data_IF_914224990135
#
_entry.id   IF_914224990135
#
_cell.length_a   1.000
_cell.length_b   1.000
_cell.length_c   1.000
_cell.angle_alpha   90.00
_cell.angle_beta   90.00
_cell.angle_gamma   90.00
#
_symmetry.space_group_name_H-M   'P 1'
#
loop_
_entity.id
_entity.type
_entity.pdbx_description
1 polymer ?
#
# COMPACT_ATOMS: atom_id res chain seq x y z
N UNK A 1 -18.81 -9.16 11.38
CA UNK A 1 -17.45 -9.42 11.62
C UNK A 1 -17.05 -10.48 10.74
N UNK A 2 -17.81 -11.34 9.81
CA UNK A 2 -16.89 -11.95 9.62
C UNK A 2 -16.50 -11.15 8.01
N UNK A 3 -16.26 -10.25 7.21
CA UNK A 3 -15.82 -9.37 6.38
C UNK A 3 -14.76 -9.15 6.82
N UNK A 4 -13.92 -8.99 7.90
CA UNK A 4 -13.02 -8.39 8.37
C UNK A 4 -11.76 -9.71 8.50
N UNK A 5 -12.29 -10.64 8.46
CA UNK A 5 -11.73 -12.15 8.38
C UNK A 5 -11.04 -12.35 7.42
N UNK A 6 -11.65 -11.82 6.13
CA UNK A 6 -11.11 -11.97 4.86
C UNK A 6 -10.23 -11.56 4.59
N UNK A 7 -8.95 -12.71 3.31
CA UNK A 7 -8.11 -12.45 2.51
C UNK A 7 -8.12 -11.27 2.09
N UNK A 8 -9.22 -10.63 1.19
CA UNK A 8 -9.29 -9.60 0.33
C UNK A 8 -9.23 -7.81 1.26
N UNK A 9 -9.72 -8.18 2.48
CA UNK A 9 -9.56 -6.81 3.28
C UNK A 9 -7.97 -7.21 4.28
N UNK A 10 -7.26 -7.94 4.51
CA UNK A 10 -5.89 -7.86 4.21
C UNK A 10 -5.04 -7.61 3.42
N UNK A 11 -5.47 -8.18 2.60
CA UNK A 11 -4.47 -7.91 1.12
C UNK A 11 -4.72 -6.35 0.74
N UNK A 12 -6.27 -5.45 1.49
CA UNK A 12 -5.94 -4.19 0.85
C UNK A 12 -5.47 -3.10 1.90
N UNK A 13 -5.71 -4.10 3.31
CA UNK A 13 -4.92 -3.30 4.51
C UNK A 13 -3.12 -3.45 4.18
N UNK A 14 -2.71 -4.67 3.87
CA UNK A 14 -1.72 -4.71 3.55
C UNK A 14 -0.54 -3.75 1.91
N UNK A 15 -1.45 -3.36 0.80
CA UNK A 15 -1.52 -2.65 0.39
C UNK A 15 -1.45 -0.72 0.63
N UNK A 16 -2.41 -0.88 1.13
CA UNK A 16 -2.92 0.79 2.08
C UNK A 16 -1.83 0.97 3.21
N UNK A 17 -1.68 0.44 3.82
CA UNK A 17 -0.70 0.57 5.45
C UNK A 17 0.80 -0.07 5.01
N UNK A 18 1.43 -0.59 3.72
CA UNK A 18 2.43 -1.27 3.44
C UNK A 18 3.47 -0.41 3.80
N UNK A 19 3.16 0.73 3.75
CA UNK A 19 4.44 1.98 4.40
C UNK A 19 4.24 2.36 6.15
N UNK A 20 2.78 2.21 6.56
CA UNK A 20 2.74 2.19 8.09
C UNK A 20 2.71 1.30 8.95
N UNK A 21 2.66 -0.02 8.68
CA UNK A 21 3.02 -1.34 8.90
C UNK A 21 4.77 -0.98 9.68
N UNK A 22 5.48 -0.95 8.56
CA UNK A 22 6.87 -0.77 9.19
C UNK A 22 7.19 -0.09 9.88
N UNK A 23 6.11 1.45 9.72
CA UNK A 23 7.03 2.48 10.03
C UNK A 23 6.21 2.67 11.73
N UNK A 24 5.06 2.03 12.27
CA UNK A 24 4.50 1.48 13.35
C UNK A 24 5.77 0.68 13.93
N UNK A 25 6.12 -0.34 13.88
CA UNK A 25 7.25 -1.77 14.23
C UNK A 25 8.17 -0.17 14.44
N UNK A 26 8.84 0.43 13.55
CA UNK A 26 10.03 0.90 13.83
C UNK A 26 9.82 2.06 15.15
N UNK A 27 8.43 2.78 15.06
CA UNK A 27 8.62 3.72 16.10
C UNK A 27 8.26 3.16 17.50
N UNK A 28 7.51 1.55 17.76
CA UNK A 28 7.42 0.53 18.67
C UNK A 28 8.87 0.32 19.09
N UNK A 29 9.62 0.34 18.42
CA UNK A 29 11.27 -0.29 18.47
C UNK A 29 11.62 0.68 19.05
N UNK A 30 11.50 2.21 18.66
CA UNK A 30 12.24 3.67 19.50
C UNK A 30 11.41 3.67 20.85
N UNK A 31 10.69 3.29 20.75
CA UNK A 31 9.78 3.74 22.44
C UNK A 31 10.74 2.58 23.11
N UNK A 32 10.70 1.30 23.04
CA UNK A 32 11.36 0.59 23.34
C UNK A 32 12.28 0.76 24.10
N UNK A 33 13.66 1.29 22.99
CA UNK A 33 14.66 1.84 23.33
C UNK A 33 15.01 2.85 23.98
N UNK A 34 14.02 3.90 23.93
CA UNK A 34 13.76 4.79 25.32
C UNK A 34 13.86 4.82 26.19
N UNK A 35 12.79 3.34 26.57
CA UNK A 35 12.30 2.60 27.74
C UNK A 35 13.67 2.14 28.78
N UNK A 36 15.03 1.75 27.75
CA UNK A 36 15.93 0.46 28.29
C UNK A 36 16.06 1.45 28.67
N UNK A 37 16.66 2.90 27.55
CA UNK A 37 17.86 3.97 28.19
C UNK A 37 17.10 4.60 29.20
N UNK A 38 16.05 4.53 29.75
CA UNK A 38 16.04 5.31 31.13
C UNK A 38 15.97 4.29 31.94
N UNK A 39 16.23 3.09 32.38
CA UNK A 39 16.36 2.15 32.56
C UNK A 39 14.88 1.61 33.29
N UNK A 40 14.01 1.79 32.97
CA UNK A 40 12.50 1.57 33.27
C UNK A 40 12.14 0.18 33.12
N UNK A 41 13.02 -0.62 32.23
CA UNK A 41 12.44 -2.23 32.39
C UNK A 41 13.95 -2.90 31.84
N UNK A 42 14.48 -4.12 32.72
CA UNK A 42 15.14 -5.51 32.43
C UNK A 42 14.87 -6.35 31.58
N UNK A 43 13.93 -5.64 30.36
CA UNK A 43 13.65 -7.00 30.09
C UNK A 43 14.30 -6.67 28.57
N UNK A 44 15.01 -7.60 27.77
CA UNK A 44 15.93 -7.99 26.24
C UNK A 44 15.03 -7.90 25.17
N UNK A 45 13.79 -7.77 25.56
CA UNK A 45 12.88 -7.83 24.44
C UNK A 45 12.84 -6.70 23.69
N UNK A 46 12.86 -6.46 22.56
CA UNK A 46 13.00 -5.54 20.80
C UNK A 46 11.66 -4.79 20.69
N UNK A 47 10.39 -5.31 21.03
CA UNK A 47 8.95 -4.91 20.92
C UNK A 47 8.28 -4.94 21.98
N UNK A 48 7.50 -3.85 21.79
CA UNK A 48 6.49 -3.80 22.91
C UNK A 48 5.41 -5.36 22.94
N UNK A 49 4.51 -5.20 24.56
CA UNK A 49 4.13 -6.69 24.18
C UNK A 49 2.61 -6.36 23.29
N UNK A 50 2.37 -4.99 22.92
CA UNK A 50 1.20 -4.96 21.90
C UNK A 50 1.82 -5.24 20.36
N UNK A 51 3.03 -4.56 20.15
CA UNK A 51 3.96 -5.37 19.09
C UNK A 51 3.94 -6.72 18.86
N UNK A 52 4.68 -7.40 19.72
CA UNK A 52 5.29 -8.91 19.76
C UNK A 52 3.06 -9.47 19.66
N UNK A 53 2.19 -9.23 20.20
CA UNK A 53 0.96 -9.75 20.25
C UNK A 53 0.02 -9.21 18.62
N UNK A 54 1.22 -8.28 17.68
CA UNK A 54 0.67 -7.95 16.39
C UNK A 54 1.15 -8.75 15.36
N UNK A 55 2.88 -9.31 15.33
CA UNK A 55 3.34 -9.62 14.97
C UNK A 55 3.16 -11.35 14.93
N UNK A 56 2.77 -11.53 16.38
CA UNK A 56 2.20 -12.69 16.20
C UNK A 56 0.91 -13.67 15.48
N UNK A 57 -0.31 -12.05 15.32
CA UNK A 57 -1.53 -12.80 14.78
C UNK A 57 -0.69 -12.55 13.03
N UNK A 58 0.21 -11.24 12.75
CA UNK A 58 0.31 -11.06 11.54
C UNK A 58 0.84 -12.64 10.91
N UNK A 59 2.17 -13.32 12.16
CA UNK A 59 2.75 -14.35 11.51
C UNK A 59 1.91 -15.96 11.10
N UNK A 60 0.77 -15.75 11.88
CA UNK A 60 -0.41 -17.09 11.30
C UNK A 60 -1.06 -16.83 10.09
N UNK A 61 -0.54 -15.34 9.27
CA UNK A 61 -1.63 -15.03 8.13
C UNK A 61 -0.84 -15.79 6.94
N UNK A 62 -1.78 -16.27 5.72
CA UNK A 62 -1.79 -17.11 4.77
C UNK A 62 -1.03 -15.81 3.58
N UNK A 63 0.29 -15.52 3.58
CA UNK A 63 1.11 -14.58 2.76
C UNK A 63 0.74 -14.81 1.89
N UNK A 64 0.91 -16.05 1.11
CA UNK A 64 1.27 -16.72 -0.14
C UNK A 64 -0.73 -16.14 -0.80
N UNK A 65 -1.72 -16.52 -0.32
CA UNK A 65 -3.15 -15.86 -0.47
C UNK A 65 -3.29 -14.65 -0.42
N UNK A 66 -3.03 -13.68 0.54
CA UNK A 66 -2.69 -12.19 1.08
C UNK A 66 -1.61 -11.83 -0.30
N UNK A 67 -0.81 -11.64 -0.57
CA UNK A 67 -0.05 -12.08 -1.92
C UNK A 67 -0.06 -11.29 -3.16
N UNK A 68 -0.58 -12.74 -3.49
CA UNK A 68 -1.14 -13.06 -4.83
C UNK A 68 -2.53 -12.04 -4.82
N UNK A 69 -3.63 -11.77 -4.46
CA UNK A 69 -4.96 -10.80 -4.06
C UNK A 69 -4.25 -9.23 -4.13
N UNK A 70 -2.70 -9.22 -3.55
CA UNK A 70 -2.15 -7.64 -3.49
C UNK A 70 -1.77 -7.31 -5.49
N UNK A 71 -1.31 -8.50 -5.64
CA UNK A 71 -0.72 -8.49 -7.03
C UNK A 71 -1.48 -8.32 -7.75
N UNK A 72 -2.48 -8.75 -8.04
CA UNK A 72 -3.70 -8.26 -9.08
C UNK A 72 -4.11 -6.98 -8.98
N UNK A 73 -4.50 -6.24 -7.73
CA UNK A 73 -4.59 -4.94 -7.03
C UNK A 73 -4.03 -4.10 -7.91
N UNK A 74 -2.35 -4.08 -7.50
CA UNK A 74 -1.48 -3.70 -8.53
C UNK A 74 -1.23 -3.15 -10.01
N UNK A 75 -1.57 -4.61 -10.49
CA UNK A 75 -2.03 -4.93 -11.95
C UNK A 75 -3.12 -4.17 -11.94
N UNK A 76 -4.26 -4.36 -11.49
CA UNK A 76 -5.44 -3.02 -12.11
C UNK A 76 -5.23 -1.68 -11.75
N UNK A 77 -4.03 -1.34 -10.97
CA UNK A 77 -4.42 -0.32 -10.77
C UNK A 77 -2.68 0.29 -11.88
N UNK A 78 -2.43 -0.51 -11.67
CA UNK A 78 -0.95 -0.07 -13.05
C UNK A 78 -1.83 -0.31 -14.28
N UNK A 79 -3.05 -0.80 -14.75
CA UNK A 79 -3.80 -0.81 -16.11
C UNK A 79 -4.50 0.52 -16.21
N UNK A 80 -4.82 0.96 -15.10
CA UNK A 80 -6.11 2.00 -15.22
C UNK A 80 -5.02 2.94 -15.20
N UNK A 81 -3.88 3.30 -14.30
CA UNK A 81 -3.12 4.72 -14.28
C UNK A 81 -2.08 4.70 -15.39
N UNK A 82 -1.41 3.56 -16.18
CA UNK A 82 -0.72 3.73 -17.37
C UNK A 82 -0.97 3.31 -18.56
N UNK A 83 -2.14 2.26 -18.61
CA UNK A 83 -3.49 1.71 -19.65
C UNK A 83 -4.45 3.56 -20.00
N UNK A 84 -4.70 3.57 -19.06
CA UNK A 84 -6.00 4.73 -19.58
C UNK A 84 -4.94 6.19 -19.34
N UNK A 85 -4.23 6.56 -18.61
CA UNK A 85 -4.00 7.82 -18.60
C UNK A 85 -2.64 7.77 -19.91
N UNK A 86 -1.98 6.87 -20.04
CA UNK A 86 -1.13 7.12 -21.71
C UNK A 86 -2.29 6.94 -22.77
N UNK A 87 -2.78 5.71 -23.14
CA UNK A 87 -4.19 5.82 -24.11
C UNK A 87 -4.76 7.53 -24.29
N UNK A 88 -5.24 7.90 -22.96
CA UNK A 88 -5.84 9.35 -23.57
C UNK A 88 -4.67 10.89 -23.71
N UNK A 89 -3.41 10.62 -23.41
CA UNK A 89 -2.52 11.46 -23.84
C UNK A 89 -2.25 11.14 -25.71
N UNK A 90 -2.39 9.60 -25.87
CA UNK A 90 -1.98 9.45 -27.21
C UNK A 90 -3.55 10.33 -27.99
N UNK A 91 -4.96 9.65 -27.68
CA UNK A 91 -5.94 10.12 -28.29
C UNK A 91 -5.67 11.60 -28.16
N UNK A 92 -5.54 12.54 -27.35
CA UNK A 92 -5.84 14.08 -27.37
C UNK A 92 -4.45 14.65 -28.12
N UNK A 93 -3.36 13.64 -28.76
CA UNK A 93 -2.29 14.21 -28.96
C UNK A 93 -2.86 14.36 -31.10
N UNK A 94 -3.04 13.23 -31.16
CA UNK A 94 -4.00 12.05 -32.35
C UNK A 94 -5.05 13.44 -32.84
N UNK A 95 -5.55 13.60 -31.70
CA UNK A 95 -6.78 14.52 -32.19
C UNK A 95 -6.40 16.20 -32.08
N UNK A 96 -5.68 16.57 -31.28
CA UNK A 96 -4.99 17.47 -31.65
C UNK A 96 -4.51 17.53 -33.28
N UNK A 97 -3.84 16.57 -33.44
CA UNK A 97 -2.87 17.06 -34.76
C UNK A 97 -4.20 17.24 -36.39
N UNK A 98 -5.60 15.94 -36.03
CA UNK A 98 -6.40 15.67 -37.05
C UNK A 98 -7.50 17.81 -36.84
N UNK A 99 -6.92 17.89 -35.49
CA UNK A 99 -7.97 19.28 -35.31
C UNK A 99 -7.34 20.50 -35.99
N UNK A 100 -5.55 20.60 -36.27
CA UNK A 100 -4.61 21.13 -37.02
C UNK A 100 -4.81 21.51 -38.50
N UNK A 101 -4.96 19.80 -38.73
CA UNK A 101 -5.45 20.24 -40.12
C UNK A 101 -6.69 21.00 -40.99
N UNK A 102 -7.82 21.20 -40.20
CA UNK A 102 -8.95 21.14 -40.49
C UNK A 102 -8.92 23.29 -40.44
N UNK A 103 -8.99 23.50 -41.41
CA UNK A 103 -8.39 25.35 -41.68
C UNK A 103 -9.92 25.84 -41.19
N UNK A 104 -10.12 26.24 -39.71
CA UNK A 104 -11.31 26.87 -39.07
C UNK A 104 -11.01 28.45 -39.35
N UNK A 105 -11.80 28.63 -40.66
CA UNK A 105 -12.27 29.86 -41.26
C UNK A 105 -12.92 30.31 -40.30
N UNK A 106 -12.85 31.21 -39.69
CA UNK A 106 -13.75 32.09 -38.52
C UNK A 106 -14.47 33.36 -39.54
N UNK A 107 -15.44 33.47 -39.98
CA UNK A 107 -16.06 33.93 -40.63
C UNK A 107 -16.51 35.65 -39.15
#
# INVERSE_FOLDING_TARGET
VAVATSDWVRALLVMCLNVLIPFSLCVSMLHQKVRQMRGLTNTRQLFTVDAEATLAKLAGWNWFSILTKVNYFALAFWVLQVGVAKMTVVFLSWLNEELSRVPFEFA
#
